data_IF_978037543638
#
_entry.id   IF_978037543638
#
_cell.length_a   1.000
_cell.length_b   1.000
_cell.length_c   1.000
_cell.angle_alpha   90.00
_cell.angle_beta   90.00
_cell.angle_gamma   90.00
#
_symmetry.space_group_name_H-M   'P 1'
#
loop_
_entity.id
_entity.type
_entity.pdbx_description
1 polymer ?
#
# COMPACT_ATOMS: atom_id res chain seq x y z
N UNK A 1 -1.41 -25.58 22.42
CA UNK A 1 -2.62 -24.81 22.03
C UNK A 1 -2.64 -23.22 21.86
N UNK A 2 -1.24 -22.73 21.78
CA UNK A 2 -0.79 -21.14 21.12
C UNK A 2 -0.56 -20.95 19.41
N UNK A 3 -0.34 -22.13 18.65
CA UNK A 3 -0.63 -22.08 17.51
C UNK A 3 -2.10 -22.35 17.02
N UNK A 4 -2.56 -23.20 17.58
CA UNK A 4 -3.96 -23.75 17.23
C UNK A 4 -5.06 -23.44 17.28
N UNK A 5 -5.34 -21.90 18.51
CA UNK A 5 -6.12 -21.59 18.69
C UNK A 5 -6.09 -20.11 18.75
N UNK A 6 -4.87 -19.58 19.21
CA UNK A 6 -4.60 -18.14 19.85
C UNK A 6 -4.16 -17.44 18.11
N UNK A 7 -3.11 -17.83 17.85
CA UNK A 7 -2.57 -17.48 16.48
C UNK A 7 -3.78 -17.46 15.00
N UNK A 8 -4.93 -17.99 14.57
CA UNK A 8 -5.75 -18.03 13.94
C UNK A 8 -6.69 -17.35 13.87
N UNK A 9 -7.34 -16.50 15.63
CA UNK A 9 -7.58 -15.73 15.87
C UNK A 9 -6.98 -14.49 16.26
N UNK A 10 -5.93 -14.30 16.03
CA UNK A 10 -5.25 -13.21 16.15
C UNK A 10 -4.74 -12.60 14.78
N UNK A 11 -4.76 -13.42 13.53
CA UNK A 11 -4.31 -13.10 12.10
C UNK A 11 -5.49 -12.04 11.84
N UNK A 12 -6.54 -12.16 12.09
CA UNK A 12 -7.44 -10.92 11.44
C UNK A 12 -6.95 -9.47 11.76
N UNK A 13 -6.80 -9.10 13.24
CA UNK A 13 -6.53 -8.03 13.89
C UNK A 13 -5.02 -8.04 13.39
N UNK A 14 -4.31 -8.65 12.80
CA UNK A 14 -2.80 -8.13 12.48
C UNK A 14 -2.77 -7.71 11.16
N UNK A 15 -3.86 -8.10 9.91
CA UNK A 15 -3.96 -7.99 9.07
C UNK A 15 -4.79 -6.62 8.92
N UNK A 16 -5.69 -6.53 9.76
CA UNK A 16 -6.14 -5.26 9.81
C UNK A 16 -5.12 -3.95 10.36
N UNK A 17 -4.39 -4.49 11.22
CA UNK A 17 -3.56 -3.26 11.33
C UNK A 17 -2.20 -3.45 10.09
N UNK A 18 -2.30 -4.35 9.64
CA UNK A 18 -1.44 -4.28 8.35
C UNK A 18 -1.96 -3.47 6.83
N UNK A 19 -3.42 -3.74 7.00
CA UNK A 19 -4.13 -2.47 5.98
C UNK A 19 -3.51 -1.21 6.07
N UNK A 20 -3.78 -0.97 7.71
CA UNK A 20 -3.42 0.81 7.68
C UNK A 20 -1.91 0.98 7.25
N UNK A 21 -0.84 0.29 8.14
CA UNK A 21 0.23 0.37 7.65
C UNK A 21 1.02 0.75 6.74
N UNK A 22 0.34 -0.31 5.40
CA UNK A 22 0.77 -0.05 4.45
C UNK A 22 0.28 1.27 3.61
N UNK A 23 -0.64 1.85 4.17
CA UNK A 23 -1.20 3.45 3.74
C UNK A 23 0.09 4.55 4.14
N UNK A 24 0.47 4.30 5.22
CA UNK A 24 1.33 4.82 5.55
C UNK A 24 2.61 4.51 5.15
N UNK A 25 3.12 2.99 4.72
CA UNK A 25 4.42 2.64 3.89
C UNK A 25 4.56 2.88 2.76
N UNK A 26 3.53 3.55 1.91
CA UNK A 26 3.23 4.34 0.67
C UNK A 26 3.68 5.51 0.34
N UNK A 27 3.32 6.50 1.54
CA UNK A 27 3.14 8.29 1.79
C UNK A 27 4.30 8.06 2.31
N UNK A 28 5.26 7.34 3.07
CA UNK A 28 6.62 7.06 3.81
C UNK A 28 7.44 6.89 2.22
N UNK A 29 7.31 6.04 1.24
CA UNK A 29 7.79 5.61 -0.17
C UNK A 29 7.87 6.97 -0.61
N UNK A 30 6.86 7.90 -0.54
CA UNK A 30 6.47 8.72 -1.45
C UNK A 30 7.61 9.83 -0.82
N UNK A 31 7.34 10.14 0.20
CA UNK A 31 8.49 11.31 1.28
C UNK A 31 9.78 10.89 1.03
N UNK A 32 10.13 9.95 0.88
CA UNK A 32 11.77 9.00 0.65
C UNK A 32 11.93 9.21 -0.19
N UNK A 33 11.59 9.21 -1.60
CA UNK A 33 11.50 9.23 -3.15
C UNK A 33 11.55 10.70 -2.87
N UNK A 34 11.57 12.15 -2.30
CA UNK A 34 11.68 13.06 -2.80
C UNK A 34 12.47 13.89 -1.53
N UNK A 35 13.24 13.31 -0.81
CA UNK A 35 14.41 13.57 -0.08
C UNK A 35 15.48 12.86 -1.13
N UNK A 36 15.32 11.99 -1.63
CA UNK A 36 16.43 10.89 -1.63
C UNK A 36 16.56 11.39 -3.32
N UNK A 37 16.36 12.31 -4.39
CA UNK A 37 16.58 13.42 -5.28
C UNK A 37 17.10 12.62 -6.40
N UNK A 38 17.24 11.37 -6.64
CA UNK A 38 17.84 10.97 -7.60
C UNK A 38 16.74 10.15 -8.62
N UNK A 39 15.99 9.15 -8.22
CA UNK A 39 15.23 8.51 -9.06
C UNK A 39 13.98 7.96 -8.09
N UNK A 40 12.75 7.98 -9.15
CA UNK A 40 11.44 7.56 -8.44
C UNK A 40 10.13 8.41 -9.29
N UNK A 41 9.13 7.57 -8.86
CA UNK A 41 8.66 8.50 -9.08
C UNK A 41 7.68 9.65 -8.57
N UNK A 42 7.99 9.85 -6.94
CA UNK A 42 7.56 11.14 -6.29
C UNK A 42 8.93 12.20 -6.94
N UNK A 43 9.99 11.41 -7.35
CA UNK A 43 11.17 12.04 -8.13
C UNK A 43 10.40 13.17 -9.31
N UNK A 44 9.92 12.48 -10.15
CA UNK A 44 9.48 12.52 -11.36
C UNK A 44 8.15 13.71 -11.24
N UNK A 45 7.94 13.71 -10.77
CA UNK A 45 6.62 14.88 -10.18
C UNK A 45 7.16 16.25 -9.97
N UNK A 46 8.82 16.17 -8.84
CA UNK A 46 8.97 17.40 -8.29
C UNK A 46 10.46 17.85 -9.62
N UNK A 47 10.44 17.20 -10.51
CA UNK A 47 11.33 17.45 -11.39
C UNK A 47 10.40 17.94 -12.53
N UNK A 48 9.02 17.15 -12.62
CA UNK A 48 8.40 18.19 -13.61
C UNK A 48 7.74 19.41 -13.24
N UNK A 49 7.56 19.01 -12.15
CA UNK A 49 6.81 20.88 -11.35
C UNK A 49 8.37 21.51 -12.09
N UNK A 50 9.86 21.27 -11.69
CA UNK A 50 10.72 22.35 -12.20
C UNK A 50 10.65 22.55 -13.55
N UNK A 51 10.35 22.09 -14.48
CA UNK A 51 10.24 22.26 -16.26
C UNK A 51 8.98 22.81 -16.24
N UNK A 52 8.15 23.13 -15.31
CA UNK A 52 6.68 23.53 -15.63
C UNK A 52 5.92 22.52 -16.94
N UNK A 53 6.42 21.30 -17.03
CA UNK A 53 5.73 19.91 -17.61
C UNK A 53 4.26 19.65 -16.74
N UNK A 54 3.42 20.15 -16.81
CA UNK A 54 2.33 19.66 -16.27
C UNK A 54 1.87 18.36 -17.15
N UNK A 55 2.09 18.18 -18.55
CA UNK A 55 2.03 16.56 -18.74
C UNK A 55 2.60 15.41 -17.95
N UNK A 56 3.87 15.50 -17.76
CA UNK A 56 4.49 14.82 -17.30
C UNK A 56 4.27 14.53 -15.62
N UNK A 57 4.05 15.65 -15.17
CA UNK A 57 3.64 15.63 -13.61
C UNK A 57 2.33 14.97 -13.13
N UNK A 58 0.94 15.19 -14.21
CA UNK A 58 -0.02 14.37 -14.39
C UNK A 58 0.21 12.72 -14.66
N UNK A 59 0.79 12.81 -15.38
CA UNK A 59 1.60 11.00 -15.89
C UNK A 59 2.08 10.37 -14.84
N UNK A 60 3.10 11.23 -13.80
CA UNK A 60 4.19 10.76 -12.78
C UNK A 60 2.68 10.45 -11.46
N UNK A 61 2.00 11.65 -11.14
CA UNK A 61 0.32 11.18 -10.55
C UNK A 61 -0.16 10.20 -10.70
N UNK A 62 -0.92 9.67 -12.08
CA UNK A 62 -1.88 9.19 -12.33
C UNK A 62 -0.66 7.80 -12.10
N UNK A 63 0.30 7.40 -12.25
CA UNK A 63 1.15 6.43 -11.46
C UNK A 63 1.57 5.74 -10.32
N UNK A 64 1.58 6.79 -9.44
CA UNK A 64 1.83 6.81 -7.85
C UNK A 64 0.11 6.58 -7.41
N UNK A 65 -1.05 7.11 -7.99
CA UNK A 65 -2.42 6.35 -7.89
C UNK A 65 -2.17 4.77 -8.33
N UNK A 66 -2.27 4.28 -9.32
CA UNK A 66 -2.16 3.02 -10.01
C UNK A 66 -0.98 2.19 -9.03
N UNK A 67 0.10 2.38 -8.59
CA UNK A 67 0.76 1.80 -7.76
C UNK A 67 0.42 1.50 -6.31
N UNK A 68 0.14 2.56 -5.97
CA UNK A 68 -0.51 2.60 -4.44
C UNK A 68 -1.92 1.90 -4.49
N UNK A 69 -3.04 1.76 -5.43
CA UNK A 69 -4.04 0.96 -5.66
C UNK A 69 -3.32 -0.79 -5.67
N UNK A 70 -2.31 -0.70 -6.42
CA UNK A 70 -1.74 -1.94 -6.75
C UNK A 70 -1.02 -2.60 -5.39
N UNK A 71 -1.16 -2.22 -4.80
CA UNK A 71 0.28 -2.43 -3.31
C UNK A 71 -1.13 -2.61 -2.39
N UNK A 72 -2.08 -1.71 -2.82
CA UNK A 72 -3.32 -2.32 -1.46
C UNK A 72 -3.87 -3.42 -2.28
N UNK A 73 -4.01 -3.75 -2.73
CA UNK A 73 -5.03 -4.55 -3.92
C UNK A 73 -4.03 -6.08 -3.50
N UNK A 74 -2.77 -6.27 -3.35
CA UNK A 74 -1.85 -7.00 -3.04
C UNK A 74 -2.31 -7.52 -2.05
N UNK A 75 -2.45 -6.47 -1.04
CA UNK A 75 -2.58 -6.65 0.74
C UNK A 75 -3.67 -7.42 0.45
N UNK A 76 -4.51 -6.76 0.18
CA UNK A 76 -6.23 -7.73 0.10
C UNK A 76 -6.39 -8.71 -0.45
N UNK A 77 -5.00 -9.20 -1.20
CA UNK A 77 -5.48 -10.38 -2.15
C UNK A 77 -4.75 -11.55 -0.57
N UNK A 78 -3.66 -10.93 -0.44
CA UNK A 78 -2.60 -11.60 0.78
C UNK A 78 -3.58 -12.47 1.75
N UNK A 79 -4.76 -11.33 2.46
CA UNK A 79 -5.27 -11.12 3.44
C UNK A 79 -6.58 -12.43 2.67
N UNK A 80 -7.37 -12.36 1.84
CA UNK A 80 -7.99 -12.94 1.75
C UNK A 80 -7.44 -14.71 0.68
N UNK A 81 -6.15 -14.80 0.36
CA UNK A 81 -5.28 -15.89 0.41
C UNK A 81 -5.04 -16.78 1.57
N UNK A 82 -4.49 -15.70 2.94
CA UNK A 82 -4.09 -16.62 4.00
C UNK A 82 -5.18 -16.73 5.42
N UNK A 83 -6.30 -15.86 5.24
CA UNK A 83 -7.76 -16.31 5.86
C UNK A 83 -8.59 -16.59 5.18
N UNK A 84 -9.14 -17.15 4.40
CA UNK A 84 -10.46 -17.59 3.60
C UNK A 84 -11.00 -18.31 5.10
N UNK A 85 -11.06 -18.62 6.04
CA UNK A 85 -12.04 -19.08 7.56
C UNK A 85 -12.59 -17.88 7.78
N UNK A 86 -11.76 -16.61 8.01
CA UNK A 86 -12.85 -15.87 8.89
C UNK A 86 -13.21 -14.93 7.54
N UNK A 87 -13.98 -14.84 6.65
CA UNK A 87 -14.41 -14.25 5.81
C UNK A 87 -16.12 -15.07 5.76
N UNK A 88 -16.06 -16.34 6.56
CA UNK A 88 -17.52 -16.93 6.52
C UNK A 88 -17.81 -16.03 7.47
N UNK A 89 -17.87 -15.82 8.76
CA UNK A 89 -17.90 -15.33 10.30
C UNK A 89 -18.57 -13.95 10.13
N UNK A 90 -18.33 -12.99 9.23
CA UNK A 90 -19.03 -12.03 8.77
C UNK A 90 -20.68 -12.05 7.70
N UNK A 91 -20.99 -12.39 7.41
CA UNK A 91 -22.27 -13.03 6.50
C UNK A 91 -23.34 -13.97 7.36
N UNK A 92 -23.45 -13.55 9.08
CA UNK A 92 -24.15 -14.42 10.10
C UNK A 92 -24.60 -13.22 10.91
#
# INVERSE_FOLDING_TARGET
LFWKIRLPHSLPYLFAGCKIAISFAVIGAIVGEFISGRHGLGYLVLSANSTFNTPMAFTALVYLVLMSLALYGIVIFAEKFMLPWYRRESLE
#
